data_IF_684512665952
#
_entry.id   IF_684512665952
#
_cell.length_a   1.000
_cell.length_b   1.000
_cell.length_c   1.000
_cell.angle_alpha   90.00
_cell.angle_beta   90.00
_cell.angle_gamma   90.00
#
_symmetry.space_group_name_H-M   'P 1'
#
loop_
_entity.id
_entity.type
_entity.pdbx_description
1 polymer ?
#
# COMPACT_ATOMS: atom_id res chain seq x y z
N UNK A 1 39.66 -22.17 -59.67
CA UNK A 1 38.32 -22.25 -58.83
C UNK A 1 38.74 -22.59 -57.79
N UNK A 2 38.20 -22.17 -56.33
CA UNK A 2 39.02 -22.49 -55.07
C UNK A 2 37.60 -23.40 -54.54
N UNK A 3 37.69 -24.70 -54.10
CA UNK A 3 36.43 -24.96 -53.24
C UNK A 3 36.63 -25.08 -52.09
N UNK A 4 36.29 -24.45 -51.29
CA UNK A 4 36.69 -24.58 -49.35
C UNK A 4 35.69 -25.52 -48.84
N UNK A 5 36.11 -26.48 -47.94
CA UNK A 5 35.23 -27.81 -47.45
C UNK A 5 35.52 -26.76 -46.04
N UNK A 6 34.36 -27.01 -45.54
CA UNK A 6 33.42 -26.35 -44.41
C UNK A 6 33.38 -27.37 -43.69
N UNK A 7 34.03 -28.18 -42.68
CA UNK A 7 34.02 -29.58 -41.35
C UNK A 7 33.20 -28.68 -40.46
N UNK A 8 31.92 -29.09 -40.10
CA UNK A 8 31.04 -28.42 -38.81
C UNK A 8 31.84 -29.36 -37.74
N UNK A 9 32.77 -29.54 -37.10
CA UNK A 9 33.03 -30.11 -35.11
C UNK A 9 31.78 -30.30 -34.49
N UNK A 10 30.44 -30.89 -34.74
CA UNK A 10 30.06 -30.87 -33.73
C UNK A 10 30.02 -31.61 -32.22
N UNK A 11 30.64 -30.74 -31.56
CA UNK A 11 30.52 -31.49 -30.30
C UNK A 11 29.12 -31.40 -29.03
N UNK A 12 29.08 -32.58 -29.10
CA UNK A 12 27.62 -32.94 -28.47
C UNK A 12 28.27 -33.20 -26.64
N UNK A 13 28.18 -31.49 -26.19
CA UNK A 13 27.70 -31.52 -24.75
C UNK A 13 26.67 -32.03 -23.95
N UNK A 14 27.02 -33.47 -23.61
CA UNK A 14 25.64 -33.39 -22.72
C UNK A 14 25.73 -32.99 -21.66
N UNK A 15 24.71 -31.96 -21.64
CA UNK A 15 23.71 -31.44 -20.79
C UNK A 15 23.63 -32.25 -19.19
N UNK A 16 24.36 -32.58 -18.53
CA UNK A 16 24.07 -32.95 -17.19
C UNK A 16 22.76 -32.19 -16.31
N UNK A 17 21.59 -32.34 -16.94
CA UNK A 17 20.51 -32.10 -16.31
C UNK A 17 20.41 -31.70 -14.89
N UNK A 18 20.93 -30.74 -14.21
CA UNK A 18 20.82 -30.94 -12.99
C UNK A 18 19.09 -31.16 -12.13
N UNK A 19 18.87 -31.75 -11.22
CA UNK A 19 17.29 -31.50 -10.88
C UNK A 19 16.81 -30.38 -10.82
N UNK A 20 15.71 -29.84 -11.34
CA UNK A 20 15.19 -28.73 -10.68
C UNK A 20 14.22 -28.99 -9.84
N UNK A 21 14.66 -29.40 -9.06
CA UNK A 21 13.92 -29.93 -7.31
C UNK A 21 13.71 -28.53 -6.40
N UNK A 22 13.93 -27.33 -7.01
CA UNK A 22 13.92 -26.48 -6.17
C UNK A 22 12.04 -25.79 -5.86
N UNK A 23 11.60 -26.36 -5.12
CA UNK A 23 10.53 -26.18 -4.76
C UNK A 23 10.80 -24.51 -4.17
N UNK A 24 10.22 -23.51 -5.73
CA UNK A 24 10.36 -22.09 -4.78
C UNK A 24 9.25 -22.45 -4.30
N UNK A 25 9.00 -22.12 -2.46
CA UNK A 25 7.87 -21.43 -2.07
C UNK A 25 8.07 -20.21 -2.45
N UNK A 26 7.41 -19.49 -3.51
CA UNK A 26 6.84 -18.25 -3.50
C UNK A 26 6.35 -17.27 -2.82
N UNK A 27 6.19 -17.65 -1.55
CA UNK A 27 5.51 -16.99 -0.36
C UNK A 27 6.54 -15.46 -0.26
N UNK A 28 6.28 -15.08 -0.34
CA UNK A 28 6.89 -13.32 -0.12
C UNK A 28 6.99 -13.29 1.01
N UNK A 29 8.11 -12.96 1.40
CA UNK A 29 8.91 -11.92 2.35
C UNK A 29 8.31 -11.40 3.11
N UNK A 30 7.74 -11.62 4.40
CA UNK A 30 6.93 -10.99 5.25
C UNK A 30 7.80 -9.79 6.03
N UNK A 31 7.58 -8.91 5.48
CA UNK A 31 8.51 -7.48 5.80
C UNK A 31 7.52 -6.58 7.04
N UNK A 32 7.96 -5.66 7.66
CA UNK A 32 7.32 -4.73 8.88
C UNK A 32 6.72 -5.53 9.78
N UNK A 33 6.61 -6.87 10.05
CA UNK A 33 6.05 -7.54 11.13
C UNK A 33 6.17 -6.72 12.70
N UNK A 34 5.30 -6.01 13.61
CA UNK A 34 6.28 -5.41 14.62
C UNK A 34 6.05 -3.76 14.77
N UNK A 35 6.05 -3.00 13.46
CA UNK A 35 5.95 -1.75 12.90
C UNK A 35 4.70 -1.35 13.12
N UNK A 36 4.50 -0.45 14.13
CA UNK A 36 3.52 0.25 14.64
C UNK A 36 3.69 1.51 14.37
N UNK A 37 2.82 2.29 13.09
CA UNK A 37 2.84 3.80 13.15
C UNK A 37 1.39 4.76 14.01
N UNK A 38 1.51 5.75 14.52
CA UNK A 38 1.16 6.47 14.85
C UNK A 38 0.43 7.89 14.35
N UNK A 39 -0.72 7.75 13.85
CA UNK A 39 -1.58 8.91 13.00
C UNK A 39 -1.76 9.95 13.56
N UNK A 40 -1.69 10.97 13.50
CA UNK A 40 -2.14 12.25 13.94
C UNK A 40 -2.67 13.25 12.59
N UNK A 41 -3.87 13.24 12.65
CA UNK A 41 -4.95 13.65 11.22
C UNK A 41 -4.91 15.34 11.27
N UNK A 42 -4.31 16.18 10.53
CA UNK A 42 -5.00 17.51 10.75
C UNK A 42 -5.67 17.78 9.95
N UNK A 43 -6.54 18.91 9.82
CA UNK A 43 -7.77 19.18 8.16
C UNK A 43 -7.83 20.40 8.60
N UNK A 44 -8.07 20.96 6.95
CA UNK A 44 -8.69 22.66 7.20
C UNK A 44 -10.62 22.31 7.42
N UNK A 45 -10.57 23.78 7.94
CA UNK A 45 -12.36 24.28 7.46
C UNK A 45 -12.60 24.00 5.66
N UNK A 46 -11.14 24.03 4.76
CA UNK A 46 -11.97 23.87 3.56
C UNK A 46 -12.48 22.09 3.24
N UNK A 47 -11.68 21.38 3.58
CA UNK A 47 -11.94 20.22 4.07
C UNK A 47 -13.11 20.18 4.55
N UNK A 48 -13.51 20.04 5.50
CA UNK A 48 -14.45 20.67 6.32
C UNK A 48 -16.29 20.79 5.59
N UNK A 49 -16.02 21.87 4.90
CA UNK A 49 -16.99 22.20 3.88
C UNK A 49 -16.99 20.98 3.02
N UNK A 50 -16.26 20.95 2.16
CA UNK A 50 -16.27 20.13 1.35
C UNK A 50 -17.22 18.62 1.65
N UNK A 51 -16.87 18.13 2.98
CA UNK A 51 -17.16 17.03 3.80
C UNK A 51 -18.69 17.02 3.37
N UNK A 52 -19.29 17.71 4.56
CA UNK A 52 -20.78 18.34 4.56
C UNK A 52 -21.70 18.82 3.26
N UNK A 53 -20.71 18.93 2.35
CA UNK A 53 -21.66 19.40 0.74
C UNK A 53 -21.62 18.11 -0.16
N UNK A 54 -20.82 17.15 0.27
CA UNK A 54 -20.55 15.66 -0.43
C UNK A 54 -21.50 14.71 0.31
N UNK A 55 -22.04 15.12 1.79
CA UNK A 55 -23.00 14.04 2.45
C UNK A 55 -24.13 14.58 2.80
N UNK A 56 -25.28 14.51 1.76
CA UNK A 56 -26.64 14.94 2.27
C UNK A 56 -26.81 15.50 3.64
N UNK A 57 -27.57 16.59 3.86
CA UNK A 57 -28.07 17.22 4.85
C UNK A 57 -28.67 16.88 5.75
N UNK A 58 -28.92 15.40 6.29
CA UNK A 58 -29.02 14.81 7.47
C UNK A 58 -28.61 16.00 8.72
N UNK A 59 -29.70 16.12 9.55
CA UNK A 59 -29.50 17.12 10.59
C UNK A 59 -28.18 17.57 10.88
N UNK A 60 -28.11 19.31 11.44
CA UNK A 60 -27.37 19.83 11.73
C UNK A 60 -27.06 19.86 13.33
N UNK A 61 -26.37 18.64 14.00
CA UNK A 61 -25.85 18.50 15.08
C UNK A 61 -23.94 18.16 15.13
N UNK A 62 -23.44 18.90 15.22
CA UNK A 62 -21.89 19.27 14.79
C UNK A 62 -21.51 18.18 15.65
N UNK A 63 -21.47 17.28 16.52
CA UNK A 63 -21.19 16.12 17.66
C UNK A 63 -21.10 14.98 16.32
N UNK A 64 -22.07 15.17 15.65
CA UNK A 64 -22.28 13.87 14.44
C UNK A 64 -21.50 13.75 13.56
N UNK A 65 -21.12 15.31 13.11
CA UNK A 65 -20.20 16.01 12.04
C UNK A 65 -18.79 15.04 12.44
N UNK A 66 -18.17 15.72 13.66
CA UNK A 66 -17.02 15.16 13.80
C UNK A 66 -16.46 13.85 14.31
N UNK A 67 -17.42 12.66 15.22
CA UNK A 67 -17.38 11.86 14.59
C UNK A 67 -17.46 11.27 13.66
N UNK A 68 -18.53 11.31 12.27
CA UNK A 68 -18.48 10.90 10.85
C UNK A 68 -17.17 11.25 10.27
N UNK A 69 -16.42 12.52 10.36
CA UNK A 69 -15.10 12.35 10.22
C UNK A 69 -13.79 11.41 10.63
N UNK A 70 -14.05 11.71 11.83
CA UNK A 70 -13.07 10.41 12.64
C UNK A 70 -13.62 9.32 11.93
N UNK A 71 -14.77 8.34 11.78
CA UNK A 71 -14.97 7.15 11.35
C UNK A 71 -14.14 7.28 9.84
N UNK A 72 -14.75 8.26 9.26
CA UNK A 72 -14.05 8.46 7.92
C UNK A 72 -12.51 7.84 7.50
N UNK A 73 -11.50 8.96 8.41
CA UNK A 73 -10.04 8.73 8.60
C UNK A 73 -9.70 7.21 9.09
N UNK A 74 -10.45 7.07 10.15
CA UNK A 74 -10.00 5.63 10.81
C UNK A 74 -9.96 4.42 9.46
N UNK A 75 -11.71 5.02 9.04
CA UNK A 75 -11.82 3.77 8.00
C UNK A 75 -10.89 3.78 6.60
N UNK A 76 -10.25 5.01 6.78
CA UNK A 76 -9.50 4.96 5.72
C UNK A 76 -8.25 4.56 5.44
N UNK A 77 -7.57 4.81 6.65
CA UNK A 77 -5.95 4.27 7.36
C UNK A 77 -6.36 2.68 7.57
N UNK A 78 -7.53 2.34 7.87
CA UNK A 78 -7.87 0.57 7.72
C UNK A 78 -7.25 0.03 6.37
N UNK A 79 -7.84 0.88 5.75
CA UNK A 79 -8.24 0.42 4.30
C UNK A 79 -6.33 0.38 3.85
N UNK A 80 -5.76 1.27 4.19
CA UNK A 80 -4.07 1.90 3.78
C UNK A 80 -3.57 0.30 4.58
N UNK A 81 -3.64 -0.25 5.62
CA UNK A 81 -3.50 -1.20 6.71
C UNK A 81 -3.37 -2.50 5.78
N UNK A 82 -4.68 -2.29 5.48
CA UNK A 82 -4.92 -3.86 4.31
C UNK A 82 -4.59 -3.76 3.28
N UNK A 83 -4.33 -2.74 2.70
CA UNK A 83 -3.36 -2.83 1.64
C UNK A 83 -2.06 -3.04 1.60
N UNK A 84 -0.94 -2.43 2.46
CA UNK A 84 0.05 -3.07 3.00
C UNK A 84 0.60 -4.65 3.13
N UNK A 85 -0.70 -4.82 4.57
CA UNK A 85 -0.73 -6.21 4.37
C UNK A 85 -1.26 -6.90 3.31
N UNK A 86 -2.07 -6.71 2.84
CA UNK A 86 -1.73 -7.74 1.63
C UNK A 86 -0.46 -7.83 0.18
N UNK A 87 0.22 -6.80 0.97
CA UNK A 87 1.70 -6.96 -0.14
C UNK A 87 2.49 -7.53 0.61
N UNK A 88 2.28 -8.27 1.49
CA UNK A 88 3.42 -8.87 3.07
C UNK A 88 4.06 -7.73 3.46
N UNK A 89 3.75 -6.58 3.58
CA UNK A 89 3.97 -5.68 4.52
C UNK A 89 3.05 -5.52 5.93
N UNK A 90 3.94 -6.40 7.02
CA UNK A 90 2.93 -6.15 7.93
C UNK A 90 2.94 -5.23 9.31
N UNK A 91 2.47 -3.90 9.00
CA UNK A 91 1.93 -3.09 9.57
C UNK A 91 0.65 -2.66 10.63
N UNK A 92 1.02 -2.01 11.31
CA UNK A 92 -0.38 -1.52 12.35
C UNK A 92 -0.16 -0.34 12.42
N UNK A 93 -1.26 0.24 11.41
CA UNK A 93 -1.52 1.77 11.92
C UNK A 93 -2.88 2.22 12.59
N UNK A 94 -2.27 3.04 13.63
CA UNK A 94 -3.38 3.58 14.61
C UNK A 94 -3.47 5.34 14.65
N UNK A 95 -5.06 5.13 14.29
CA UNK A 95 -5.34 6.72 14.63
C UNK A 95 -5.29 7.70 16.02
N UNK A 96 -4.22 8.57 16.28
CA UNK A 96 -4.34 8.88 17.67
C UNK A 96 -5.39 10.02 18.10
N UNK A 97 -5.35 11.00 17.16
CA UNK A 97 -6.06 12.21 16.86
C UNK A 97 -6.26 12.67 15.80
N UNK A 98 -7.45 13.13 15.65
CA UNK A 98 -7.85 14.01 14.66
C UNK A 98 -8.24 15.22 14.78
N UNK A 99 -7.90 16.37 14.47
CA UNK A 99 -7.99 17.80 14.65
C UNK A 99 -8.04 18.88 13.46
N UNK A 100 -9.17 19.50 13.74
CA UNK A 100 -9.60 20.70 12.72
C UNK A 100 -8.25 21.68 13.03
N UNK A 101 -7.32 22.15 12.02
CA UNK A 101 -6.22 22.91 11.72
C UNK A 101 -6.77 24.37 11.26
N UNK A 102 -7.07 25.00 10.94
CA UNK A 102 -6.84 26.24 10.15
C UNK A 102 -5.71 26.92 9.65
N UNK A 103 -4.54 26.91 10.61
CA UNK A 103 -3.39 27.63 10.86
C UNK A 103 -2.39 26.76 9.95
N UNK A 104 -2.73 25.21 8.90
CA UNK A 104 -2.20 24.95 8.15
C UNK A 104 -2.42 25.64 6.59
N UNK A 105 -2.78 26.49 6.61
CA UNK A 105 -2.44 27.71 5.39
C UNK A 105 -1.11 26.98 4.76
N UNK A 106 -1.54 26.27 3.25
CA UNK A 106 -0.78 26.30 2.25
C UNK A 106 -0.16 27.75 1.71
N UNK A 107 0.39 28.50 1.49
CA UNK A 107 0.45 29.92 1.26
C UNK A 107 0.36 29.97 -0.25
#
# INVERSE_FOLDING_TARGET
MRRILFVILSVSLQLNAVPSDAIYDQRKEEIGKGVHDNAYVLYDSSFAKLYQEKKQPMGRNDENQENRIRNDFTTLFKKVEQHFNNRSVMIKIKVLNISNNDDLGVP
#
